data_IF_994764282188
#
_entry.id   IF_994764282188
#
_cell.length_a   1.000
_cell.length_b   1.000
_cell.length_c   1.000
_cell.angle_alpha   90.00
_cell.angle_beta   90.00
_cell.angle_gamma   90.00
#
_symmetry.space_group_name_H-M   'P 1'
#
loop_
_entity.id
_entity.type
_entity.pdbx_description
1 polymer ?
#
# COMPACT_ATOMS: atom_id res chain seq x y z
N UNK A 1 21.70 11.74 -2.89
CA UNK A 1 20.33 11.38 -2.47
C UNK A 1 19.81 10.50 -1.94
N UNK A 2 20.31 9.24 -1.18
CA UNK A 2 19.72 8.07 -0.89
C UNK A 2 18.20 8.57 -1.14
N UNK A 3 17.30 7.76 -1.72
CA UNK A 3 15.62 7.39 -1.83
C UNK A 3 15.47 7.82 -0.37
N UNK A 4 14.46 8.50 -0.12
CA UNK A 4 13.74 8.54 1.57
C UNK A 4 13.08 7.48 1.80
N UNK A 5 14.02 6.87 2.82
CA UNK A 5 13.67 5.89 3.67
C UNK A 5 11.96 5.80 3.83
N UNK A 6 11.08 5.05 3.49
CA UNK A 6 9.81 5.37 3.25
C UNK A 6 8.89 5.09 5.04
N UNK A 7 8.51 5.85 5.76
CA UNK A 7 7.79 5.87 7.23
C UNK A 7 6.83 5.01 6.82
N UNK A 8 5.97 4.27 7.77
CA UNK A 8 5.14 3.57 7.80
C UNK A 8 3.61 4.42 7.70
N UNK A 9 3.06 3.94 6.85
CA UNK A 9 1.98 4.78 6.52
C UNK A 9 0.78 5.19 7.93
N UNK A 10 0.46 5.79 8.09
CA UNK A 10 -0.98 6.51 8.57
C UNK A 10 -2.23 5.88 8.25
N UNK A 11 -2.71 5.87 7.12
CA UNK A 11 -3.93 5.76 6.33
C UNK A 11 -3.58 3.70 6.38
N UNK A 12 -4.70 3.71 6.78
CA UNK A 12 -5.32 2.08 6.62
C UNK A 12 -6.31 2.00 5.40
N UNK A 13 -6.32 0.13 5.01
CA UNK A 13 -7.71 0.44 4.15
C UNK A 13 -7.99 -1.12 4.97
N UNK A 14 -9.57 -1.01 4.64
CA UNK A 14 -10.16 -2.28 4.68
C UNK A 14 -9.85 -3.77 3.49
N UNK A 15 -9.90 -4.97 3.85
CA UNK A 15 -9.51 -5.92 2.62
C UNK A 15 -10.55 -6.31 2.26
N UNK A 16 -11.74 -6.08 2.70
CA UNK A 16 -13.00 -6.83 2.41
C UNK A 16 -14.04 -5.47 1.42
N UNK A 17 -14.28 -4.55 2.47
CA UNK A 17 -15.09 -3.64 1.94
C UNK A 17 -14.17 -2.72 1.18
N UNK A 18 -13.14 -2.25 1.14
CA UNK A 18 -11.93 -1.74 0.35
C UNK A 18 -12.38 0.13 0.85
N UNK A 19 -12.59 -0.05 2.40
CA UNK A 19 -12.85 1.60 2.54
C UNK A 19 -11.57 2.02 3.54
N UNK A 20 -11.35 3.12 2.93
CA UNK A 20 -9.89 4.20 3.82
C UNK A 20 -10.56 4.19 5.35
N UNK A 21 -9.78 4.00 6.22
CA UNK A 21 -9.69 4.75 7.61
C UNK A 21 -8.37 4.55 7.99
N UNK A 22 -8.00 5.43 9.24
CA UNK A 22 -7.42 5.65 10.28
C UNK A 22 -7.05 4.76 11.65
N UNK A 23 -8.30 3.95 11.55
CA UNK A 23 -9.21 2.84 12.53
C UNK A 23 -8.27 1.97 12.16
N UNK A 24 -7.90 1.02 13.43
CA UNK A 24 -7.12 -0.45 13.33
C UNK A 24 -8.91 -1.13 12.57
N UNK A 25 -9.93 -1.01 13.05
CA UNK A 25 -11.10 -1.69 12.86
C UNK A 25 -11.49 -0.94 11.52
N UNK A 26 -12.39 -1.31 10.58
CA UNK A 26 -13.25 -0.99 9.59
C UNK A 26 -14.68 -0.65 10.44
N UNK A 27 -14.78 0.68 9.84
CA UNK A 27 -16.28 1.40 10.57
C UNK A 27 -17.57 0.58 9.45
N UNK A 28 -16.94 -0.24 8.75
CA UNK A 28 -18.51 -0.78 7.97
C UNK A 28 -18.95 -1.65 8.64
N UNK A 29 -17.66 -2.69 8.60
CA UNK A 29 -17.53 -4.56 8.38
C UNK A 29 -16.81 -4.59 9.65
N UNK A 30 -16.19 -4.00 10.50
CA UNK A 30 -15.90 -3.93 11.81
C UNK A 30 -14.21 -5.38 12.07
N UNK A 31 -13.82 -5.51 10.18
CA UNK A 31 -12.96 -6.19 10.43
C UNK A 31 -11.55 -4.94 10.50
N UNK A 32 -10.33 -5.92 10.96
CA UNK A 32 -8.84 -5.07 10.74
C UNK A 32 -8.49 -4.85 9.69
N UNK A 33 -8.31 -3.70 9.60
CA UNK A 33 -8.00 -2.59 8.52
C UNK A 33 -5.99 -2.94 8.39
N UNK A 34 -5.79 -2.94 7.16
CA UNK A 34 -4.09 -3.00 6.77
C UNK A 34 -3.53 -1.94 6.66
N UNK A 35 -2.46 -1.35 6.87
CA UNK A 35 -1.79 -0.12 6.41
C UNK A 35 -1.29 -0.36 4.96
N UNK A 36 -2.09 1.11 4.30
CA UNK A 36 -1.99 0.81 2.88
C UNK A 36 -0.85 2.36 2.53
N UNK A 37 0.60 1.68 2.35
CA UNK A 37 1.44 2.61 1.78
C UNK A 37 1.73 1.93 0.06
N UNK A 38 1.99 3.09 -0.36
CA UNK A 38 2.13 3.21 -1.87
C UNK A 38 3.77 1.94 -1.97
N UNK A 39 3.73 0.83 -2.92
CA UNK A 39 4.73 0.11 -3.22
C UNK A 39 5.90 0.62 -3.34
N UNK A 40 7.21 -0.05 -3.20
CA UNK A 40 8.60 0.17 -3.22
C UNK A 40 8.88 0.53 -4.63
N UNK A 41 9.59 1.85 -4.63
CA UNK A 41 9.90 2.58 -5.73
C UNK A 41 11.34 3.11 -5.76
N UNK A 42 12.41 1.47 -6.49
CA UNK A 42 13.68 1.49 -7.29
C UNK A 42 13.83 1.79 -8.27
N UNK A 43 14.91 3.11 -8.39
CA UNK A 43 14.64 3.40 -10.01
C UNK A 43 15.08 2.73 -10.80
N UNK A 44 16.20 1.58 -10.23
CA UNK A 44 16.86 -0.01 -11.28
C UNK A 44 16.54 -1.10 -10.62
N UNK A 45 14.84 -1.03 -10.57
CA UNK A 45 14.02 -2.34 -10.27
C UNK A 45 13.76 -3.35 -11.90
N UNK A 46 14.72 -4.60 -11.02
CA UNK A 46 14.71 -4.87 -12.81
C UNK A 46 13.25 -5.72 -13.37
N UNK A 47 12.06 -6.20 -12.18
CA UNK A 47 10.68 -5.89 -12.22
C UNK A 47 10.19 -5.09 -12.62
N UNK A 48 10.38 -4.29 -12.63
CA UNK A 48 9.62 -2.69 -12.65
C UNK A 48 8.04 -3.10 -13.91
N UNK A 49 8.53 -3.72 -15.14
CA UNK A 49 7.84 -3.77 -16.10
C UNK A 49 7.04 -4.63 -15.66
N UNK A 50 7.01 -5.85 -15.22
CA UNK A 50 6.33 -7.06 -14.48
C UNK A 50 5.25 -6.24 -13.71
N UNK A 51 5.69 -5.15 -12.57
CA UNK A 51 4.98 -5.11 -11.75
C UNK A 51 3.89 -4.05 -11.98
N UNK A 52 4.17 -3.53 -13.20
CA UNK A 52 3.33 -2.33 -13.65
C UNK A 52 2.59 -2.84 -15.01
N UNK A 53 2.53 -3.70 -15.21
CA UNK A 53 1.47 -4.79 -16.21
C UNK A 53 1.77 -4.60 -17.76
N UNK A 54 3.69 -3.77 -17.59
CA UNK A 54 3.43 -3.41 -19.24
C UNK A 54 4.36 -4.95 -19.96
N UNK A 55 4.05 -6.00 -19.56
CA UNK A 55 4.55 -7.37 -20.03
C UNK A 55 3.67 -8.78 -19.40
N UNK A 56 3.25 -9.34 -20.57
CA UNK A 56 1.89 -10.56 -19.98
C UNK A 56 2.61 -11.55 -19.74
#
# INVERSE_FOLDING_TARGET
MPPARRGKSKIRRCPLCLTYTLKEKCPKCSKKTIPAPPPDYSPRDPHRLIKVGLVN
#
